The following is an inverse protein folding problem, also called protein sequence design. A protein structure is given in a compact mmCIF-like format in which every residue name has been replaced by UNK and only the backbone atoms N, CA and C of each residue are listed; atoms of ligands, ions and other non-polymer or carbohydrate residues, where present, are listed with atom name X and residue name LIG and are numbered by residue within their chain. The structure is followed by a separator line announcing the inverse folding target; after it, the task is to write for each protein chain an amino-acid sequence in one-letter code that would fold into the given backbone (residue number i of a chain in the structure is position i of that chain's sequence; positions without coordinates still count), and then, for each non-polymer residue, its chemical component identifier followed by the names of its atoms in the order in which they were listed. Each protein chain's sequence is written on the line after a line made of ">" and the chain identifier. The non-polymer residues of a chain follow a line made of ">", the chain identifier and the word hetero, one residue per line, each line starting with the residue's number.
data_IF_570574952746
#
_entry.id   IF_570574952746
#
_cell.length_a   1.000
_cell.length_b   1.000
_cell.length_c   1.000
_cell.angle_alpha   90.00
_cell.angle_beta   90.00
_cell.angle_gamma   90.00
#
_symmetry.space_group_name_H-M   'P 1'
#
loop_
_entity.id
_entity.type
_entity.pdbx_description
1 polymer ?
#
# COMPACT_ATOMS: atom_id res chain seq x y z
N UNK A 1 30.82 13.47 3.46
CA UNK A 1 29.97 13.99 3.29
C UNK A 1 28.95 13.16 1.95
N UNK A 2 28.38 12.34 1.80
CA UNK A 2 27.41 11.43 1.13
C UNK A 2 27.09 12.28 0.12
N UNK A 3 27.12 11.92 -1.11
CA UNK A 3 26.35 12.65 -2.55
C UNK A 3 25.16 11.90 -2.25
N UNK A 4 23.86 12.29 -1.93
CA UNK A 4 22.59 11.69 -2.17
C UNK A 4 22.47 11.95 -3.62
N UNK A 5 22.98 10.61 -4.11
CA UNK A 5 23.09 10.58 -5.75
C UNK A 5 21.45 10.72 -6.39
N UNK A 6 20.98 11.36 -6.81
CA UNK A 6 19.83 11.71 -7.36
C UNK A 6 19.39 10.20 -8.33
N UNK A 7 18.36 9.84 -8.10
CA UNK A 7 17.87 8.61 -8.69
C UNK A 7 17.32 8.52 -10.06
N UNK A 8 18.35 8.56 -11.29
CA UNK A 8 18.18 8.87 -12.37
C UNK A 8 17.76 7.92 -13.59
N UNK A 9 17.42 6.98 -12.81
CA UNK A 9 17.13 5.40 -13.79
C UNK A 9 16.79 4.56 -12.91
N UNK A 10 16.09 3.78 -13.91
CA UNK A 10 15.74 2.10 -13.10
C UNK A 10 17.23 1.03 -12.10
N UNK A 11 18.23 1.62 -12.82
CA UNK A 11 19.36 1.16 -11.67
C UNK A 11 19.90 1.39 -10.35
N UNK A 12 19.54 3.43 -10.75
CA UNK A 12 20.21 3.81 -9.38
C UNK A 12 18.97 3.38 -8.32
N UNK A 13 17.55 3.27 -8.87
CA UNK A 13 16.26 2.77 -8.04
C UNK A 13 16.63 1.74 -7.41
N UNK A 14 17.16 0.82 -8.24
CA UNK A 14 17.16 -0.93 -7.69
C UNK A 14 18.39 -0.86 -6.99
N UNK A 15 19.48 -0.45 -6.85
CA UNK A 15 20.42 0.02 -5.95
C UNK A 15 20.01 0.41 -4.52
N UNK A 16 18.88 1.76 -4.66
CA UNK A 16 18.71 2.53 -3.43
C UNK A 16 17.32 1.68 -2.67
N UNK A 17 16.41 0.80 -3.21
CA UNK A 17 15.87 0.08 -2.90
C UNK A 17 16.38 -1.17 -2.14
N UNK A 18 17.51 -1.82 -2.79
CA UNK A 18 18.29 -3.05 -2.20
C UNK A 18 19.48 -2.88 -1.24
N UNK A 19 19.74 -1.46 -0.83
CA UNK A 19 20.18 -0.60 0.24
C UNK A 19 19.94 -0.29 1.34
N UNK A 20 18.47 0.03 1.01
CA UNK A 20 17.21 0.37 1.76
C UNK A 20 16.44 -1.29 3.04
N UNK A 21 16.44 -1.60 2.12
CA UNK A 21 15.99 -3.03 2.47
C UNK A 21 16.88 -4.02 3.57
N UNK A 22 18.22 -3.61 3.16
CA UNK A 22 19.05 -4.25 3.90
C UNK A 22 19.48 -3.39 5.27
N UNK A 23 19.01 -2.48 4.67
CA UNK A 23 19.18 -1.57 6.66
C UNK A 23 18.19 -1.80 6.99
N UNK A 24 16.86 -1.83 6.51
CA UNK A 24 15.82 -1.96 7.51
C UNK A 24 15.91 -3.69 7.90
N UNK A 25 16.16 -4.52 7.61
CA UNK A 25 17.03 -5.62 8.33
C UNK A 25 17.63 -5.51 9.64
N UNK A 26 18.48 -4.53 9.53
CA UNK A 26 18.81 -3.76 11.26
C UNK A 26 18.17 -3.56 11.80
N UNK A 27 16.92 -2.89 11.30
CA UNK A 27 16.25 -1.79 11.59
C UNK A 27 15.03 -2.67 12.89
N UNK A 28 14.38 -3.74 11.94
CA UNK A 28 13.62 -4.34 11.77
C UNK A 28 13.49 -5.64 11.48
N UNK A 29 14.54 -6.35 12.24
CA UNK A 29 14.89 -7.68 12.12
C UNK A 29 13.68 -8.85 12.00
N UNK A 30 12.65 -8.69 13.01
CA UNK A 30 11.66 -9.48 12.70
C UNK A 30 10.43 -9.58 11.29
N UNK A 31 10.80 -8.24 10.47
CA UNK A 31 10.09 -8.31 9.54
C UNK A 31 10.89 -8.54 8.09
N UNK A 32 12.01 -9.03 8.42
CA UNK A 32 12.92 -9.66 7.49
C UNK A 32 12.25 -10.49 5.92
N UNK A 33 12.45 -10.40 5.05
CA UNK A 33 11.69 -10.95 3.57
C UNK A 33 9.93 -10.99 4.19
N UNK A 34 9.66 -10.28 5.20
CA UNK A 34 8.30 -9.56 4.76
C UNK A 34 7.94 -8.33 4.69
N UNK A 35 8.43 -7.71 3.51
CA UNK A 35 8.05 -6.37 3.37
C UNK A 35 6.98 -6.64 2.04
N UNK A 36 6.47 -4.68 2.45
CA UNK A 36 5.18 -4.61 0.87
C UNK A 36 6.24 -2.63 0.82
N UNK A 37 5.99 -2.47 -0.47
CA UNK A 37 6.17 -1.14 -0.84
C UNK A 37 5.32 -0.28 -1.31
N UNK A 38 5.54 1.04 -0.86
CA UNK A 38 4.68 2.17 -0.75
C UNK A 38 5.61 3.47 -1.83
N UNK A 39 4.75 3.30 -3.22
CA UNK A 39 5.14 4.87 -4.18
C UNK A 39 4.66 6.05 -3.09
N UNK A 40 5.97 6.72 -3.46
CA UNK A 40 6.00 7.59 -2.70
C UNK A 40 5.64 8.99 -3.83
N UNK A 41 4.74 9.69 -2.60
CA UNK A 41 3.56 10.66 -3.54
C UNK A 41 2.81 9.72 -4.87
N UNK A 42 2.56 8.21 -4.74
CA UNK A 42 2.04 7.46 -5.36
C UNK A 42 3.04 7.19 -7.16
N UNK A 43 3.94 8.11 -7.37
CA UNK A 43 4.56 7.89 -8.47
C UNK A 43 5.44 6.55 -8.38
N UNK A 44 5.02 6.54 -10.02
CA UNK A 44 5.55 4.76 -10.23
C UNK A 44 6.47 4.49 -11.30
N UNK A 45 7.08 5.97 -11.51
CA UNK A 45 8.03 6.14 -12.59
C UNK A 45 9.66 6.99 -12.09
N UNK A 46 10.07 6.73 -12.88
CA UNK A 46 11.77 7.57 -13.12
C UNK A 46 11.93 8.14 -14.03
N UNK A 47 12.57 9.16 -13.99
CA UNK A 47 12.94 9.73 -15.95
C UNK A 47 11.60 10.16 -15.87
N UNK A 48 11.74 11.02 -17.34
CA UNK A 48 10.80 12.39 -17.38
C UNK A 48 10.84 12.21 -19.16
N UNK A 49 9.80 12.81 -19.44
CA UNK A 49 9.61 13.20 -21.21
C UNK A 49 9.78 11.22 -21.90
N UNK A 50 10.23 11.47 -22.90
CA UNK A 50 10.79 10.17 -23.57
C UNK A 50 11.39 9.07 -22.74
N UNK A 51 12.64 9.50 -21.84
CA UNK A 51 13.08 8.50 -20.73
C UNK A 51 12.30 7.91 -19.43
N UNK A 52 11.13 8.36 -19.59
CA UNK A 52 10.30 8.09 -18.18
C UNK A 52 9.90 6.35 -18.18
N UNK A 53 10.46 5.96 -17.15
CA UNK A 53 10.34 4.64 -16.74
C UNK A 53 9.82 4.24 -15.82
N UNK A 54 8.86 3.21 -15.73
CA UNK A 54 8.24 2.58 -14.49
C UNK A 54 9.11 1.21 -14.08
N UNK A 55 8.94 1.57 -12.91
CA UNK A 55 9.51 0.56 -11.95
C UNK A 55 8.59 -0.55 -11.35
N UNK A 56 7.79 -0.11 -11.36
CA UNK A 56 6.72 -1.09 -10.71
C UNK A 56 6.85 -2.94 -10.93
N UNK A 57 7.71 -3.46 -12.24
CA UNK A 57 8.32 -4.30 -12.44
C UNK A 57 9.12 -4.52 -10.98
N UNK A 58 9.74 -3.90 -10.91
CA UNK A 58 11.31 -3.69 -10.16
C UNK A 58 10.73 -4.61 -8.84
N UNK A 59 9.58 -3.54 -8.51
CA UNK A 59 8.65 -3.59 -6.98
C UNK A 59 8.08 -4.66 -7.28
N UNK A 60 7.42 -5.31 -8.07
CA UNK A 60 7.28 -6.92 -8.15
C UNK A 60 7.42 -8.29 -7.97
N UNK A 61 9.16 -7.71 -8.48
CA UNK A 61 10.51 -8.78 -7.92
C UNK A 61 10.98 -8.53 -6.41
N UNK A 62 10.73 -7.71 -6.26
CA UNK A 62 11.10 -7.56 -4.71
C UNK A 62 10.16 -7.73 -3.52
N UNK A 63 8.79 -7.17 -3.68
CA UNK A 63 8.10 -7.00 -2.43
C UNK A 63 6.92 -7.62 -2.60
N UNK A 64 5.69 -7.98 -1.63
CA UNK A 64 4.91 -8.55 -1.86
C UNK A 64 3.85 -7.91 -2.73
N UNK A 65 3.72 -6.61 -2.46
CA UNK A 65 2.96 -5.31 -3.04
C UNK A 65 3.23 -4.42 -3.30
N UNK A 66 2.71 -3.67 -3.68
CA UNK A 66 3.02 -2.03 -3.76
C UNK A 66 1.51 -1.07 -3.74
N UNK A 67 1.60 -0.66 -2.89
CA UNK A 67 0.83 0.64 -2.52
C UNK A 67 0.80 2.06 -3.29
N UNK A 68 -0.14 2.16 -4.49
CA UNK A 68 -0.27 3.19 -5.27
C UNK A 68 -1.50 4.26 -4.56
N UNK A 69 -1.39 4.94 -5.52
CA UNK A 69 -3.02 5.79 -5.21
C UNK A 69 -4.41 5.52 -5.99
N UNK A 70 -4.87 6.34 -6.10
CA UNK A 70 -6.26 6.21 -7.56
C UNK A 70 -7.46 5.80 -6.58
N UNK A 71 -8.13 5.76 -5.55
CA UNK A 71 -8.64 6.15 -4.64
C UNK A 71 -10.08 5.26 -4.95
N UNK A 72 -9.46 3.83 -5.39
CA UNK A 72 -10.54 2.79 -5.86
C UNK A 72 -10.37 1.12 -4.78
N UNK A 73 -11.39 0.95 -4.76
CA UNK A 73 -11.23 -0.81 -4.13
C UNK A 73 -10.66 -1.48 -4.88
N UNK A 74 -10.38 -2.67 -4.73
CA UNK A 74 -9.83 -3.96 -5.62
C UNK A 74 -10.04 -5.24 -5.20
N UNK A 75 -10.12 -5.66 -6.69
CA UNK A 75 -11.04 -6.76 -7.11
C UNK A 75 -9.74 -7.83 -6.39
N UNK A 76 -9.89 -8.51 -5.58
CA UNK A 76 -8.78 -9.58 -4.79
C UNK A 76 -8.43 -10.76 -6.22
N UNK A 77 -9.26 -10.73 -7.10
CA UNK A 77 -8.88 -11.80 -8.62
C UNK A 77 -7.95 -11.33 -9.74
N UNK A 78 -7.97 -9.75 -9.55
CA UNK A 78 -7.95 -9.10 -10.58
C UNK A 78 -6.83 -8.16 -10.15
N UNK A 79 -6.46 -7.66 -8.71
CA UNK A 79 -5.86 -6.71 -8.48
C UNK A 79 -3.92 -6.73 -9.00
N UNK A 80 -3.48 -5.68 -10.08
CA UNK A 80 -2.07 -6.21 -9.69
C UNK A 80 -1.54 -5.88 -8.43
N UNK A 81 -0.82 -6.79 -7.51
CA UNK A 81 -0.56 -6.28 -6.29
C UNK A 81 0.91 -5.45 -6.31
N UNK A 82 1.76 -5.76 -7.23
CA UNK A 82 2.63 -4.65 -6.93
C UNK A 82 2.02 -2.97 -7.85
N UNK A 83 0.92 -2.76 -7.99
CA UNK A 83 0.12 -1.50 -7.73
C UNK A 83 -0.99 -1.46 -7.39
N UNK A 84 -1.46 -1.96 -6.46
CA UNK A 84 -2.42 -2.04 -5.49
C UNK A 84 -2.80 -0.45 -5.33
N UNK A 85 -4.52 -0.29 -5.38
CA UNK A 85 -4.50 1.16 -5.27
C UNK A 85 -4.88 1.45 -3.80
N UNK A 86 -5.16 2.69 -3.50
CA UNK A 86 -5.54 3.31 -2.28
C UNK A 86 -6.57 4.18 -2.14
N UNK A 87 -7.00 4.80 -1.29
CA UNK A 87 -8.01 6.14 -0.91
C UNK A 87 -6.67 6.42 0.23
N UNK A 88 -7.09 7.86 -0.08
CA UNK A 88 -6.00 9.23 0.56
C UNK A 88 -7.24 9.32 1.46
N UNK A 89 -6.58 9.34 2.67
CA UNK A 89 -7.88 9.83 3.99
C UNK A 89 -7.46 11.30 4.21
N UNK A 90 -8.32 12.37 4.50
CA UNK A 90 -7.49 13.61 4.50
C UNK A 90 -9.28 14.34 4.76
N UNK A 91 -8.99 14.05 6.30
CA UNK A 91 -10.37 15.25 6.45
C UNK A 91 -11.67 14.08 6.56
N UNK A 92 -11.52 13.14 5.95
CA UNK A 92 -13.20 12.95 5.77
C UNK A 92 -13.87 12.35 7.30
N UNK A 93 -15.04 11.89 7.78
CA UNK A 93 -15.46 12.13 8.18
C UNK A 93 -15.86 9.89 8.60
N UNK A 94 -15.66 9.99 9.99
CA UNK A 94 -15.84 8.09 10.43
C UNK A 94 -17.13 7.52 9.24
N UNK A 95 -18.46 8.01 9.32
CA UNK A 95 -19.38 7.53 8.48
C UNK A 95 -19.04 7.17 6.99
N UNK A 96 -18.38 8.63 6.46
CA UNK A 96 -17.95 8.48 5.17
C UNK A 96 -16.71 7.16 4.94
N UNK A 97 -16.28 7.33 5.43
CA UNK A 97 -15.09 5.86 5.66
C UNK A 97 -15.58 4.73 5.63
N UNK A 98 -16.85 4.68 6.83
CA UNK A 98 -17.45 3.40 6.57
C UNK A 98 -18.27 3.50 5.50
N UNK A 99 -18.99 4.29 5.06
CA UNK A 99 -19.68 3.70 3.75
C UNK A 99 -18.87 3.14 2.19
N UNK A 100 -17.35 3.70 2.71
CA UNK A 100 -17.08 3.28 1.80
C UNK A 100 -15.78 2.30 1.91
N UNK A 101 -15.50 1.83 2.87
CA UNK A 101 -15.61 -0.12 3.57
C UNK A 101 -16.57 -0.52 2.85
N UNK A 102 -17.69 -0.44 3.12
CA UNK A 102 -19.28 -0.94 2.88
C UNK A 102 -19.34 -1.21 1.55
N UNK A 103 -19.28 -0.14 0.58
CA UNK A 103 -18.97 -0.07 -0.44
C UNK A 103 -17.91 -1.22 -1.19
N UNK A 104 -16.62 -1.65 -0.57
CA UNK A 104 -15.97 -2.18 -1.01
C UNK A 104 -16.34 -3.77 -0.72
N UNK A 105 -16.50 -3.76 0.40
CA UNK A 105 -17.21 -5.32 0.85
C UNK A 105 -18.49 -5.68 -0.07
N UNK A 106 -19.70 -5.07 -0.38
CA UNK A 106 -20.47 -5.32 -1.24
C UNK A 106 -20.35 -5.73 -2.76
N UNK A 107 -18.80 -5.75 -3.32
CA UNK A 107 -18.10 -5.96 -4.31
C UNK A 107 -16.86 -7.00 -4.32
N UNK A 108 -16.99 -7.21 -2.99
CA UNK A 108 -16.21 -8.43 -2.73
C UNK A 108 -14.89 -7.70 -2.94
N UNK A 109 -14.55 -6.19 -3.02
CA UNK A 109 -13.05 -5.81 -2.97
C UNK A 109 -12.46 -5.93 -1.87
N UNK A 110 -11.25 -5.73 -1.42
CA UNK A 110 -10.35 -4.93 -0.36
C UNK A 110 -10.31 -3.78 -0.74
N UNK A 111 -10.38 -2.60 0.84
CA UNK A 111 -10.36 -1.14 0.46
C UNK A 111 -8.94 -1.01 1.20
N UNK A 112 -8.03 -0.30 1.14
CA UNK A 112 -6.88 0.23 1.28
C UNK A 112 -6.88 1.60 2.18
N UNK A 113 -7.10 2.00 2.71
CA UNK A 113 -6.88 2.81 3.51
C UNK A 113 -5.13 3.71 3.66
N UNK A 114 -5.18 5.18 3.01
CA UNK A 114 -3.79 5.48 3.13
C UNK A 114 -4.02 6.86 4.11
N UNK A 115 -3.50 7.05 5.31
CA UNK A 115 -3.40 7.80 6.62
C UNK A 115 -1.89 8.79 6.43
N UNK A 116 -2.02 10.01 6.38
CA UNK A 116 -0.72 10.68 6.03
C UNK A 116 -0.11 10.84 7.94
N UNK A 117 -1.24 11.41 8.83
CA UNK A 117 -0.84 11.45 10.17
C UNK A 117 -2.36 11.15 10.47
N UNK A 118 -2.45 11.14 12.09
CA UNK A 118 -3.25 10.93 12.73
C UNK A 118 -3.42 11.71 13.98
N UNK A 119 -4.46 12.72 14.38
CA UNK A 119 -4.68 14.21 15.18
C UNK A 119 -3.04 14.52 15.14
N UNK A 120 -2.14 15.39 14.13
CA UNK A 120 -1.26 16.02 14.27
C UNK A 120 -0.98 16.56 13.29
N UNK A 121 -0.03 17.93 12.94
CA UNK A 121 -0.33 18.83 11.51
C UNK A 121 0.46 18.23 10.42
N UNK A 122 -0.64 18.57 9.24
CA UNK A 122 -1.03 18.40 7.62
C UNK A 122 -1.40 16.95 7.40
N UNK A 123 -2.37 16.96 6.41
CA UNK A 123 -2.90 16.25 5.41
C UNK A 123 -3.70 15.25 6.85
N UNK A 124 -4.35 15.76 7.83
CA UNK A 124 -5.17 15.03 8.84
C UNK A 124 -6.09 14.49 8.84
N UNK A 125 -6.42 13.30 9.20
CA UNK A 125 -7.42 12.49 9.87
C UNK A 125 -7.78 12.87 11.63
N UNK A 126 -8.60 13.29 11.56
CA UNK A 126 -9.11 13.95 12.83
C UNK A 126 -9.25 12.31 14.12
N UNK A 127 -8.40 12.56 15.22
CA UNK A 127 -8.54 11.59 15.99
C UNK A 127 -9.40 11.21 16.36
N UNK A 128 -10.41 11.82 16.32
CA UNK A 128 -12.14 10.95 16.89
C UNK A 128 -12.72 10.37 15.81
N UNK A 129 -12.28 10.72 14.28
CA UNK A 129 -13.12 10.09 13.21
C UNK A 129 -12.06 8.70 12.75
N UNK A 130 -10.81 9.21 13.17
CA UNK A 130 -10.00 7.60 12.99
C UNK A 130 -10.27 6.32 14.05
N UNK A 131 -10.20 7.22 15.37
CA UNK A 131 -11.05 5.84 16.35
C UNK A 131 -12.55 5.40 15.91
N UNK A 132 -13.87 5.99 15.55
CA UNK A 132 -14.44 5.80 14.89
C UNK A 132 -14.44 5.17 13.87
N UNK A 133 -13.79 4.64 13.03
CA UNK A 133 -13.64 4.05 12.07
C UNK A 133 -12.97 2.72 12.52
N UNK A 134 -12.00 2.94 13.65
CA UNK A 134 -11.75 1.44 14.37
C UNK A 134 -12.59 0.76 14.86
N UNK A 135 -13.54 1.73 15.98
CA UNK A 135 -14.43 1.10 16.75
C UNK A 135 -15.43 0.08 15.57
N UNK A 136 -15.58 0.94 14.78
CA UNK A 136 -16.88 -0.05 13.07
C UNK A 136 -15.80 -1.45 13.22
N UNK A 137 -14.54 -1.20 12.38
CA UNK A 137 -14.32 -2.31 11.95
C UNK A 137 -14.21 -3.42 13.12
N UNK A 138 -13.68 -3.23 14.51
CA UNK A 138 -13.41 -3.71 15.36
C UNK A 138 -15.17 -4.73 16.21
N UNK A 139 -16.48 -3.86 15.67
CA UNK A 139 -17.74 -4.47 15.84
C UNK A 139 -18.00 -5.52 14.57
N UNK A 140 -17.05 -5.17 13.67
CA UNK A 140 -17.45 -5.91 12.33
C UNK A 140 -17.02 -6.78 12.22
N UNK A 141 -16.18 -7.03 13.00
CA UNK A 141 -15.02 -8.44 12.70
C UNK A 141 -15.05 -9.71 12.32
N UNK A 142 -16.56 -9.90 12.63
CA UNK A 142 -16.93 -11.09 12.10
C UNK A 142 -17.66 -11.35 10.61
N UNK A 143 -17.37 -9.80 9.90
CA UNK A 143 -17.65 -10.04 8.85
C UNK A 143 -16.13 -9.21 7.80
N UNK A 144 -15.72 -8.43 8.56
CA UNK A 144 -14.94 -7.30 7.76
C UNK A 144 -13.16 -8.25 8.56
N UNK A 145 -12.70 -8.57 7.63
CA UNK A 145 -11.24 -8.52 8.16
C UNK A 145 -10.22 -7.89 7.94
N UNK A 146 -9.90 -6.79 8.82
CA UNK A 146 -8.88 -5.70 8.87
C UNK A 146 -7.62 -6.44 9.10
N UNK A 147 -6.64 -6.43 8.46
CA UNK A 147 -5.46 -6.49 8.57
C UNK A 147 -4.28 -5.75 8.05
N UNK A 148 -2.81 -5.97 8.33
CA UNK A 148 -1.90 -4.69 7.50
C UNK A 148 -1.65 -5.35 6.16
N UNK A 149 -1.27 -4.02 5.20
CA UNK A 149 -1.74 -4.53 4.08
C UNK A 149 -0.42 -5.53 3.21
N UNK A 150 0.70 -6.01 4.03
CA UNK A 150 1.53 -7.04 3.80
C UNK A 150 0.76 -8.58 4.16
N UNK A 151 -0.15 -8.47 5.14
CA UNK A 151 -1.16 -10.12 5.44
C UNK A 151 -2.10 -10.11 4.11
N UNK A 152 -2.82 -8.81 4.21
CA UNK A 152 -4.14 -9.32 3.27
C UNK A 152 -3.60 -9.40 1.97
N UNK A 153 -2.51 -8.39 1.28
CA UNK A 153 -1.41 -9.17 0.10
C UNK A 153 -1.25 -10.26 0.05
N UNK A 154 -0.39 -10.69 1.16
CA UNK A 154 0.11 -12.40 1.01
C UNK A 154 -1.16 -13.03 0.77
N UNK A 155 -2.58 -13.29 1.77
CA UNK A 155 -3.32 -13.87 1.33
C UNK A 155 -3.70 -13.88 -0.20
N UNK A 156 -4.05 -12.70 -0.72
CA UNK A 156 -4.54 -12.69 -2.21
C UNK A 156 -3.11 -13.47 -3.00
N UNK A 157 -2.09 -12.74 -2.52
CA UNK A 157 -0.86 -13.31 -3.89
C UNK A 157 -0.82 -15.49 -3.99
N UNK A 158 -1.11 -15.72 -2.72
CA UNK A 158 -1.72 -17.17 -2.94
C UNK A 158 -2.62 -17.55 -3.46
N UNK A 159 -3.83 -17.02 -3.40
CA UNK A 159 -5.06 -17.57 -3.79
C UNK A 159 -4.96 -17.27 -5.41
N UNK A 160 -4.27 -15.95 -6.24
CA UNK A 160 -4.06 -15.96 -7.29
C UNK A 160 -3.40 -16.54 -7.73
N UNK A 161 -2.07 -17.31 -7.24
CA UNK A 161 -1.12 -18.14 -7.62
C UNK A 161 -1.75 -19.64 -7.81
N UNK A 162 -2.99 -20.00 -6.78
CA UNK A 162 -3.62 -21.40 -6.82
C UNK A 162 -5.07 -21.06 -8.32
N UNK A 163 -5.30 -20.18 -8.50
CA UNK A 163 -6.23 -19.75 -9.86
C UNK A 163 -5.68 -20.08 -11.00
N UNK A 164 -4.15 -19.59 -11.52
CA UNK A 164 -3.05 -19.62 -12.45
C UNK A 164 -3.03 -21.30 -12.16
N UNK A 165 -2.70 -21.77 -11.71
CA UNK A 165 -1.93 -23.41 -11.46
C UNK A 165 -3.19 -24.46 -11.63
N UNK A 166 -4.45 -23.78 -11.72
CA UNK A 166 -5.66 -24.90 -12.24
C UNK A 166 -5.77 -24.56 -13.71
#
# INVERSE_FOLDING_TARGET
>A
MSQAGLISGLEDLRNALEVTDAALDTLAPAQVGSRSFAYPCYESWVGRGADRQTYVPIIAGMFVAGRAGMAMSNDPRLVDLAYTRSFEMHGQKAAEVIDLIERGMRRGHWVVLTFHGIGGDFIETEGEEFEGIVAYLAQEKDRIWAGTFYDVASYIRERQRDQVAK
#
